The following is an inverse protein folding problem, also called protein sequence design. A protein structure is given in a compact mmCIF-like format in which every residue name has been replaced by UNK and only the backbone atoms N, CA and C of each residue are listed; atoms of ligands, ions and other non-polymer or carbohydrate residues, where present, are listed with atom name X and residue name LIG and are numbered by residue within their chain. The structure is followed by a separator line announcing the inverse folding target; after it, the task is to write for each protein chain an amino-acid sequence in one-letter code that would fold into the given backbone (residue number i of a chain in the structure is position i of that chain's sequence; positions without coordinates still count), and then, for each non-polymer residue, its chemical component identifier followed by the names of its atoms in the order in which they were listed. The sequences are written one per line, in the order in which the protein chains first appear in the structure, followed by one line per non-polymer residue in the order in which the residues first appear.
data_IF_159036372791
#
_entry.id   IF_159036372791
#
_cell.length_a   1.000
_cell.length_b   1.000
_cell.length_c   1.000
_cell.angle_alpha   90.00
_cell.angle_beta   90.00
_cell.angle_gamma   90.00
#
_symmetry.space_group_name_H-M   'P 1'
#
loop_
_entity.id
_entity.type
_entity.pdbx_description
1 polymer ?
#
# COMPACT_ATOMS: atom_id res chain seq x y z
N UNK A 1 -27.65 -23.95 48.34
CA UNK A 1 -27.75 -23.14 49.26
C UNK A 1 -26.97 -22.31 49.69
N UNK A 2 -27.24 -20.89 49.54
CA UNK A 2 -28.16 -19.71 49.46
C UNK A 2 -28.54 -18.90 48.71
N UNK A 3 -29.48 -18.87 48.21
CA UNK A 3 -30.42 -17.84 47.43
C UNK A 3 -30.68 -16.32 48.14
N UNK A 4 -30.57 -15.41 47.42
CA UNK A 4 -31.17 -14.28 48.49
C UNK A 4 -30.96 -12.50 47.71
N UNK A 5 -32.45 -13.01 46.89
CA UNK A 5 -33.33 -12.22 46.83
C UNK A 5 -32.96 -10.40 46.96
N UNK A 6 -33.06 -10.16 45.59
CA UNK A 6 -33.19 -8.41 45.50
C UNK A 6 -35.00 -8.08 46.23
N UNK A 7 -34.63 -7.22 47.06
CA UNK A 7 -35.88 -6.79 47.76
C UNK A 7 -36.72 -5.50 46.78
N UNK A 8 -37.37 -5.57 46.22
CA UNK A 8 -38.13 -4.20 45.94
C UNK A 8 -38.37 -3.17 47.17
N UNK A 9 -38.23 -1.80 46.52
CA UNK A 9 -38.69 -0.51 47.67
C UNK A 9 -39.70 -0.06 46.79
N UNK A 10 -40.85 0.48 47.68
CA UNK A 10 -42.23 1.08 46.79
C UNK A 10 -42.06 2.38 46.24
N UNK A 11 -42.60 2.35 45.46
CA UNK A 11 -43.02 3.45 44.92
C UNK A 11 -44.04 4.54 45.28
N UNK A 12 -43.35 5.55 45.96
CA UNK A 12 -44.51 6.71 46.03
C UNK A 12 -45.37 7.41 45.27
N UNK A 13 -46.04 7.22 44.77
CA UNK A 13 -46.97 8.52 44.01
C UNK A 13 -47.90 9.33 45.50
N UNK A 14 -47.72 10.51 45.47
CA UNK A 14 -48.33 11.79 45.99
C UNK A 14 -48.87 12.29 44.52
N UNK A 15 -50.04 12.46 45.20
CA UNK A 15 -51.10 13.30 44.51
C UNK A 15 -51.36 14.61 44.18
N UNK A 16 -51.53 15.57 42.80
CA UNK A 16 -51.40 16.81 42.87
C UNK A 16 -52.73 17.32 43.56
N UNK A 17 -52.40 18.29 44.28
CA UNK A 17 -53.50 19.59 44.97
C UNK A 17 -53.06 20.93 44.57
N UNK A 18 -53.53 21.45 43.51
CA UNK A 18 -53.75 22.69 43.07
C UNK A 18 -54.43 23.53 43.55
N UNK A 19 -53.41 24.56 44.65
CA UNK A 19 -53.92 25.72 45.53
C UNK A 19 -52.42 26.42 45.81
N UNK A 20 -52.58 27.70 45.26
CA UNK A 20 -51.50 28.52 45.23
C UNK A 20 -50.34 28.70 44.04
N UNK A 21 -50.70 29.23 43.65
CA UNK A 21 -49.46 28.99 42.26
C UNK A 21 -48.55 29.93 43.16
N UNK A 22 -46.98 30.03 42.76
CA UNK A 22 -45.95 30.45 42.95
C UNK A 22 -44.81 29.74 41.72
N UNK A 23 -44.44 30.41 40.67
CA UNK A 23 -43.53 29.89 39.68
C UNK A 23 -42.32 29.60 40.09
N UNK A 24 -41.15 28.55 41.54
CA UNK A 24 -40.28 29.15 41.63
C UNK A 24 -39.21 28.63 40.08
N UNK A 25 -38.55 29.98 39.66
CA UNK A 25 -37.02 29.87 38.93
C UNK A 25 -36.55 28.61 39.35
N UNK A 26 -36.51 27.70 38.54
CA UNK A 26 -35.63 26.42 38.58
C UNK A 26 -34.62 26.57 39.05
N UNK A 27 -34.06 27.17 39.92
CA UNK A 27 -32.24 26.77 40.72
C UNK A 27 -31.70 25.69 40.60
N UNK A 28 -31.03 25.20 38.89
CA UNK A 28 -30.37 24.51 38.70
C UNK A 28 -29.19 24.35 39.43
N UNK A 29 -29.22 23.48 40.75
CA UNK A 29 -28.41 23.18 41.65
C UNK A 29 -26.88 22.54 40.66
N UNK A 30 -26.43 23.00 39.95
CA UNK A 30 -25.19 22.12 39.31
C UNK A 30 -24.96 21.64 40.57
N UNK A 31 -24.61 19.98 40.23
CA UNK A 31 -24.25 19.32 41.01
C UNK A 31 -22.44 19.37 40.83
N UNK A 32 -21.71 19.77 41.74
CA UNK A 32 -20.78 19.59 42.09
C UNK A 32 -19.85 18.43 41.76
N UNK A 33 -19.96 17.79 40.71
CA UNK A 33 -18.93 16.41 39.94
C UNK A 33 -17.96 16.58 40.67
N UNK A 34 -17.55 16.07 41.76
CA UNK A 34 -15.90 15.77 42.10
C UNK A 34 -15.12 15.30 41.12
N UNK A 35 -14.49 15.75 40.45
CA UNK A 35 -13.97 14.99 39.52
C UNK A 35 -13.10 14.19 39.88
N UNK A 36 -12.96 13.24 40.20
CA UNK A 36 -11.92 12.01 40.47
C UNK A 36 -10.85 12.36 39.55
N UNK A 37 -9.56 13.04 40.26
CA UNK A 37 -8.51 12.88 38.80
C UNK A 37 -7.89 11.49 39.20
N UNK A 38 -8.37 10.93 38.17
CA UNK A 38 -7.79 9.20 37.82
C UNK A 38 -6.74 9.82 37.13
N UNK A 39 -5.33 9.64 37.77
CA UNK A 39 -4.07 9.42 38.12
C UNK A 39 -4.09 8.50 36.77
N UNK A 40 -4.02 8.51 35.14
CA UNK A 40 -3.80 7.61 33.79
C UNK A 40 -2.67 7.04 34.66
N UNK A 41 -2.40 5.87 34.81
CA UNK A 41 -1.45 4.75 34.90
C UNK A 41 -0.10 5.10 33.99
N UNK A 42 0.89 5.75 34.00
CA UNK A 42 2.07 5.99 33.27
C UNK A 42 2.12 5.03 32.63
N UNK A 43 1.43 4.21 31.40
CA UNK A 43 1.92 3.08 30.82
C UNK A 43 3.01 3.46 30.15
N UNK A 44 4.32 3.33 30.18
CA UNK A 44 5.17 3.29 29.61
C UNK A 44 5.47 2.34 27.83
N UNK A 45 4.20 2.85 27.31
CA UNK A 45 4.22 1.87 25.47
C UNK A 45 5.92 1.81 25.60
N UNK A 46 6.52 1.08 24.97
CA UNK A 46 7.52 1.14 24.25
C UNK A 46 7.24 1.30 22.99
N UNK A 47 7.69 2.23 22.65
CA UNK A 47 7.45 2.86 21.38
C UNK A 47 8.15 2.43 20.65
N UNK A 48 7.66 1.17 19.77
CA UNK A 48 9.22 0.33 18.94
C UNK A 48 10.46 0.76 18.15
N UNK A 49 11.35 0.57 18.27
CA UNK A 49 12.72 1.23 18.40
C UNK A 49 12.35 1.95 16.68
N UNK A 50 12.63 3.35 17.40
CA UNK A 50 12.86 4.61 16.69
C UNK A 50 13.61 4.44 15.40
N UNK A 51 14.30 3.76 15.76
CA UNK A 51 15.49 3.27 14.63
C UNK A 51 15.59 1.83 14.33
N UNK A 52 14.39 1.14 13.73
CA UNK A 52 14.41 -0.14 13.28
C UNK A 52 15.47 0.00 11.82
N UNK A 53 16.53 -0.75 11.80
CA UNK A 53 17.12 -0.74 10.72
C UNK A 53 16.81 -1.10 9.19
N UNK A 54 15.90 -0.23 8.41
CA UNK A 54 15.21 -0.52 7.20
C UNK A 54 16.59 -1.23 6.32
N UNK A 55 16.28 -2.25 6.14
CA UNK A 55 16.54 -3.21 4.96
C UNK A 55 17.26 -1.99 4.07
N UNK A 56 18.33 -1.76 2.90
CA UNK A 56 18.13 -1.27 1.31
C UNK A 56 17.82 -1.85 0.94
N UNK A 57 17.19 -1.33 -0.24
CA UNK A 57 15.94 -1.50 -1.57
C UNK A 57 17.25 -2.85 -2.32
N UNK A 58 18.48 -2.61 -2.26
CA UNK A 58 19.41 -3.00 -2.89
C UNK A 58 19.85 -4.65 -2.42
N UNK A 59 19.63 -4.45 -1.37
CA UNK A 59 19.90 -5.87 -0.33
C UNK A 59 18.43 -6.67 -0.29
N UNK A 60 17.66 -6.13 -0.57
CA UNK A 60 16.35 -6.33 -0.40
C UNK A 60 15.81 -7.30 -2.49
N UNK A 61 16.29 -6.54 -2.80
CA UNK A 61 16.18 -6.82 -4.67
C UNK A 61 17.20 -7.67 -4.47
N UNK A 62 18.70 -7.66 -4.32
CA UNK A 62 19.59 -9.04 -4.68
C UNK A 62 18.98 -10.42 -3.68
N UNK A 63 18.30 -10.18 -2.69
CA UNK A 63 17.78 -11.24 -2.00
C UNK A 63 16.84 -12.02 -2.66
N UNK A 64 15.93 -11.13 -3.68
CA UNK A 64 14.41 -11.51 -4.23
C UNK A 64 15.58 -12.62 -5.38
N UNK A 65 16.32 -11.85 -6.38
CA UNK A 65 17.07 -12.45 -7.40
C UNK A 65 17.32 -13.67 -7.02
N UNK A 66 18.12 -14.02 -6.15
CA UNK A 66 18.43 -15.73 -5.85
C UNK A 66 16.91 -16.57 -5.83
N UNK A 67 16.06 -16.12 -6.02
CA UNK A 67 14.81 -16.95 -6.45
C UNK A 67 14.22 -16.67 -7.93
N UNK A 68 15.23 -16.10 -8.67
CA UNK A 68 14.58 -16.36 -10.20
C UNK A 68 15.84 -16.64 -10.88
N UNK A 69 15.23 -17.68 -12.00
CA UNK A 69 16.03 -18.46 -12.57
C UNK A 69 15.46 -17.97 -14.22
N UNK A 70 16.18 -16.69 -14.67
CA UNK A 70 15.52 -16.29 -15.55
C UNK A 70 16.49 -17.46 -16.99
N UNK A 71 15.97 -17.78 -18.17
CA UNK A 71 16.58 -18.63 -19.14
C UNK A 71 16.44 -17.85 -20.42
N UNK A 72 16.68 -17.70 -21.54
CA UNK A 72 16.60 -17.33 -23.14
C UNK A 72 15.51 -17.81 -23.52
N UNK A 73 14.58 -18.55 -23.07
CA UNK A 73 13.29 -19.41 -23.48
C UNK A 73 11.81 -18.62 -22.63
N UNK A 74 12.63 -18.64 -20.76
CA UNK A 74 11.43 -18.05 -20.14
C UNK A 74 12.60 -16.74 -19.58
N UNK A 75 12.90 -15.65 -19.74
CA UNK A 75 13.46 -14.10 -19.45
C UNK A 75 12.96 -13.95 -18.08
N UNK A 76 13.86 -13.25 -17.48
CA UNK A 76 13.65 -12.57 -15.98
C UNK A 76 13.15 -11.15 -16.59
N UNK A 77 11.99 -10.29 -16.33
CA UNK A 77 11.49 -9.09 -16.58
C UNK A 77 12.34 -8.50 -15.48
N UNK A 78 12.98 -7.24 -15.57
CA UNK A 78 13.08 -6.61 -14.44
C UNK A 78 12.88 -4.88 -14.55
N UNK A 79 11.98 -4.28 -13.63
CA UNK A 79 11.49 -3.07 -14.15
C UNK A 79 11.95 -2.03 -13.10
N UNK A 80 12.91 -0.86 -13.36
CA UNK A 80 13.06 0.56 -12.13
C UNK A 80 12.24 1.49 -12.55
N UNK A 81 11.37 1.87 -11.54
CA UNK A 81 11.05 3.61 -11.55
C UNK A 81 11.93 4.10 -10.73
N UNK A 82 11.76 5.82 -11.15
CA UNK A 82 12.50 6.62 -10.54
C UNK A 82 11.37 7.41 -10.98
N UNK A 83 11.19 8.63 -9.59
CA UNK A 83 10.56 10.03 -9.76
C UNK A 83 10.32 10.58 -11.53
N UNK A 84 11.15 10.18 -12.29
CA UNK A 84 11.28 10.81 -13.42
C UNK A 84 11.54 9.61 -14.43
N UNK A 85 11.83 9.05 -14.54
CA UNK A 85 12.05 8.08 -15.94
C UNK A 85 11.96 6.15 -15.21
N UNK A 86 11.23 5.43 -16.23
CA UNK A 86 10.96 4.02 -16.60
C UNK A 86 12.22 3.61 -16.92
N UNK A 87 12.71 2.64 -16.69
CA UNK A 87 13.58 1.41 -16.88
C UNK A 87 12.88 -0.21 -17.40
N UNK A 88 13.04 -0.48 -18.31
CA UNK A 88 12.52 -1.64 -17.98
C UNK A 88 13.47 -2.63 -18.87
N UNK A 89 13.77 -4.27 -18.49
CA UNK A 89 15.12 -5.23 -19.53
C UNK A 89 14.47 -6.33 -18.92
N UNK A 90 14.55 -7.12 -19.79
CA UNK A 90 14.51 -8.55 -20.53
C UNK A 90 15.84 -9.03 -20.12
N UNK A 91 16.23 -9.73 -19.08
CA UNK A 91 17.64 -10.64 -18.91
C UNK A 91 17.21 -12.27 -19.39
N UNK A 92 18.53 -12.47 -19.34
CA UNK A 92 18.82 -14.22 -19.19
C UNK A 92 19.86 -14.51 -18.33
N UNK A 93 19.28 -14.87 -16.83
CA UNK A 93 20.61 -14.74 -16.02
C UNK A 93 21.46 -15.97 -16.07
N UNK A 94 21.01 -16.96 -16.98
CA UNK A 94 21.95 -18.10 -17.00
C UNK A 94 23.47 -17.47 -18.06
N UNK A 95 22.83 -16.64 -19.02
CA UNK A 95 23.85 -15.95 -20.40
C UNK A 95 24.03 -15.02 -19.80
N UNK A 96 24.00 -14.40 -18.91
CA UNK A 96 24.22 -12.81 -18.36
C UNK A 96 23.70 -11.53 -19.59
N UNK A 97 22.79 -11.95 -20.23
CA UNK A 97 22.47 -11.25 -21.45
C UNK A 97 21.19 -10.40 -21.10
N UNK A 98 21.26 -8.89 -21.57
CA UNK A 98 20.36 -8.40 -21.53
C UNK A 98 19.30 -8.80 -23.17
N UNK A 99 18.18 -9.00 -23.34
CA UNK A 99 17.81 -9.41 -24.60
C UNK A 99 16.73 -8.19 -25.07
N UNK A 100 16.60 -7.56 -24.33
CA UNK A 100 15.46 -6.16 -24.35
C UNK A 100 15.99 -5.34 -23.68
N UNK A 101 16.38 -3.98 -24.05
CA UNK A 101 16.40 -2.64 -23.35
C UNK A 101 15.60 -1.58 -23.38
N UNK A 102 14.61 -0.97 -22.21
CA UNK A 102 13.65 0.05 -23.26
C UNK A 102 13.63 1.26 -21.91
N UNK A 103 13.79 2.51 -22.26
CA UNK A 103 13.43 3.28 -21.02
C UNK A 103 12.40 4.33 -21.94
N UNK A 104 12.23 5.49 -20.99
CA UNK A 104 11.54 7.09 -21.20
C UNK A 104 12.47 7.72 -21.80
N UNK A 105 13.45 7.60 -21.74
CA UNK A 105 14.67 8.29 -22.32
C UNK A 105 15.10 7.97 -23.50
N UNK A 106 14.99 7.19 -24.19
CA UNK A 106 14.78 6.40 -25.36
C UNK A 106 14.20 7.72 -26.18
N UNK A 107 15.43 7.98 -27.32
CA UNK A 107 14.31 8.97 -28.55
C UNK A 107 13.26 8.27 -29.32
N UNK A 108 13.02 6.76 -28.99
CA UNK A 108 12.66 6.10 -30.48
C UNK A 108 11.18 6.33 -29.09
N UNK A 109 11.11 6.43 -27.95
CA UNK A 109 9.92 6.16 -27.19
C UNK A 109 9.33 7.34 -26.96
N UNK A 110 10.33 8.98 -26.63
CA UNK A 110 9.40 9.88 -26.27
C UNK A 110 9.22 10.67 -27.45
N UNK A 111 9.52 10.55 -28.39
CA UNK A 111 9.17 11.24 -29.89
C UNK A 111 9.23 12.75 -29.77
N UNK A 112 8.96 13.24 -30.69
CA UNK A 112 9.29 14.78 -30.78
C UNK A 112 7.38 15.18 -31.24
N UNK A 113 6.93 15.95 -31.00
CA UNK A 113 7.03 16.71 -29.34
C UNK A 113 7.24 15.60 -28.29
N UNK A 114 7.87 15.90 -27.54
CA UNK A 114 7.91 15.08 -26.10
C UNK A 114 6.20 14.59 -25.37
N UNK A 115 6.46 13.15 -25.31
CA UNK A 115 5.23 12.73 -24.72
C UNK A 115 4.89 12.81 -23.11
N UNK A 116 3.59 12.65 -22.15
CA UNK A 116 4.15 12.97 -20.97
C UNK A 116 4.44 11.45 -20.65
N UNK A 117 5.16 11.31 -19.53
CA UNK A 117 5.78 10.52 -18.61
C UNK A 117 4.95 9.05 -18.45
N UNK A 118 3.81 9.03 -18.71
CA UNK A 118 2.76 7.84 -18.16
C UNK A 118 2.92 7.56 -19.63
N UNK A 119 2.28 8.61 -20.40
CA UNK A 119 2.52 7.75 -22.06
C UNK A 119 3.56 7.07 -22.25
N UNK A 120 4.93 7.36 -22.46
CA UNK A 120 5.97 7.22 -22.32
C UNK A 120 5.90 5.84 -21.84
N UNK A 121 5.87 5.34 -20.52
CA UNK A 121 5.72 4.15 -19.57
C UNK A 121 5.44 3.13 -20.81
N UNK A 122 3.85 3.76 -21.04
CA UNK A 122 3.18 2.56 -21.94
C UNK A 122 3.79 2.16 -23.28
N UNK A 123 4.23 3.39 -24.04
CA UNK A 123 5.31 2.51 -25.17
C UNK A 123 6.14 1.91 -24.74
N UNK A 124 7.00 2.20 -23.76
CA UNK A 124 8.28 1.20 -23.40
C UNK A 124 7.66 -0.32 -22.98
N UNK A 125 6.24 -0.71 -22.90
CA UNK A 125 5.63 -1.97 -22.62
C UNK A 125 4.83 -2.18 -23.79
N UNK A 126 4.71 -1.17 -24.45
CA UNK A 126 4.48 -1.81 -26.04
C UNK A 126 5.85 -2.37 -27.04
N UNK A 127 6.75 -1.44 -26.70
CA UNK A 127 8.33 -1.83 -27.42
C UNK A 127 8.84 -3.27 -26.87
N UNK A 128 8.68 -3.26 -24.90
CA UNK A 128 9.10 -4.63 -24.82
C UNK A 128 8.27 -5.99 -25.70
N UNK A 129 6.89 -5.91 -25.57
CA UNK A 129 6.01 -6.76 -25.86
C UNK A 129 6.35 -6.84 -27.37
N UNK A 130 6.31 -6.20 -28.78
CA UNK A 130 7.03 -6.24 -29.80
C UNK A 130 8.33 -6.98 -30.06
N UNK A 131 9.85 -6.46 -29.09
CA UNK A 131 10.67 -7.00 -29.15
C UNK A 131 10.65 -8.95 -28.71
N UNK A 132 9.62 -9.42 -27.61
CA UNK A 132 9.19 -10.75 -27.41
C UNK A 132 8.71 -11.65 -28.28
N UNK A 133 7.96 -10.16 -29.25
CA UNK A 133 7.57 -11.38 -30.06
C UNK A 133 8.48 -11.50 -31.54
N UNK A 134 9.19 -10.88 -31.74
CA UNK A 134 10.09 -10.79 -32.65
C UNK A 134 11.51 -11.71 -32.06
N UNK A 135 11.47 -11.47 -30.70
CA UNK A 135 12.65 -13.24 -29.89
C UNK A 135 11.75 -14.21 -29.53
N UNK A 136 10.60 -14.90 -30.45
CA UNK A 136 9.75 -15.42 -30.22
C UNK A 136 9.76 -15.77 -28.75
N UNK A 137 9.49 -14.91 -27.70
CA UNK A 137 10.21 -14.98 -25.91
C UNK A 137 8.22 -15.43 -25.51
N UNK A 138 7.73 -16.09 -25.59
CA UNK A 138 6.17 -16.65 -25.50
C UNK A 138 5.56 -16.30 -23.53
N UNK A 139 6.65 -16.31 -23.25
CA UNK A 139 6.33 -16.41 -21.97
C UNK A 139 7.80 -15.48 -20.78
N UNK A 140 7.21 -14.93 -19.40
CA UNK A 140 8.33 -14.21 -18.74
C UNK A 140 8.28 -15.03 -17.27
N UNK A 141 9.39 -15.84 -17.37
CA UNK A 141 9.55 -16.65 -15.50
C UNK A 141 9.22 -15.64 -14.29
N UNK A 142 9.68 -14.05 -14.71
CA UNK A 142 9.77 -13.36 -13.27
C UNK A 142 9.89 -12.34 -13.68
N UNK A 143 8.66 -11.02 -12.85
CA UNK A 143 8.77 -10.11 -12.94
C UNK A 143 9.37 -9.38 -11.27
N UNK A 144 10.31 -8.62 -11.61
CA UNK A 144 10.99 -7.80 -10.48
C UNK A 144 10.27 -6.26 -10.48
N UNK A 145 10.36 -5.91 -9.50
CA UNK A 145 9.62 -4.39 -9.70
C UNK A 145 10.75 -3.87 -8.82
N UNK A 146 11.96 -4.57 -8.36
CA UNK A 146 12.88 -3.90 -7.55
C UNK A 146 12.34 -3.00 -6.13
N UNK A 147 11.58 -3.27 -5.66
CA UNK A 147 10.71 -3.04 -4.30
C UNK A 147 10.49 -1.61 -4.05
N UNK A 148 9.92 -1.11 -5.73
CA UNK A 148 9.23 0.24 -5.49
C UNK A 148 7.78 0.27 -5.00
N UNK A 149 7.58 0.79 -3.73
CA UNK A 149 6.41 1.68 -3.64
C UNK A 149 5.90 3.05 -4.14
N UNK A 150 7.26 3.68 -4.60
CA UNK A 150 6.76 5.46 -4.66
C UNK A 150 6.11 5.65 -5.53
N UNK A 151 5.79 4.77 -6.83
CA UNK A 151 5.25 5.37 -8.20
C UNK A 151 4.70 4.25 -8.92
N UNK A 152 3.36 3.91 -8.37
CA UNK A 152 2.60 2.98 -8.76
C UNK A 152 1.57 3.64 -9.86
N UNK A 153 1.14 4.67 -10.51
CA UNK A 153 0.95 5.00 -11.78
C UNK A 153 1.92 4.63 -12.68
N UNK A 154 2.79 5.22 -12.91
CA UNK A 154 3.67 5.05 -14.01
C UNK A 154 4.21 3.31 -14.47
N UNK A 155 4.22 2.67 -13.25
CA UNK A 155 3.94 1.29 -13.15
C UNK A 155 2.80 0.45 -13.59
N UNK A 156 2.12 0.91 -13.17
CA UNK A 156 0.07 0.70 -13.52
C UNK A 156 0.55 1.13 -15.56
N UNK A 157 0.52 2.16 -15.94
CA UNK A 157 0.63 1.96 -17.24
C UNK A 157 1.51 1.35 -18.15
N UNK A 158 2.90 1.00 -17.48
CA UNK A 158 3.47 -0.28 -18.33
C UNK A 158 2.89 -1.64 -17.98
N UNK A 159 2.16 -1.69 -17.08
CA UNK A 159 1.73 -2.89 -16.45
C UNK A 159 0.46 -3.10 -17.39
N UNK A 160 -0.40 -2.28 -17.92
CA UNK A 160 -1.55 -2.33 -18.28
C UNK A 160 -0.95 -2.76 -19.99
N UNK A 161 0.20 -2.12 -20.51
CA UNK A 161 0.60 -2.52 -21.85
C UNK A 161 1.11 -3.68 -22.05
N UNK A 162 1.39 -4.41 -20.69
CA UNK A 162 2.73 -6.08 -20.84
C UNK A 162 1.37 -6.78 -20.65
N UNK A 163 -0.02 -6.43 -20.04
CA UNK A 163 -0.84 -7.28 -19.21
C UNK A 163 -2.09 -8.21 -20.39
N UNK A 164 -1.38 -7.81 -21.74
CA UNK A 164 -1.74 -9.67 -22.91
C UNK A 164 -1.00 -10.43 -22.83
N UNK A 165 0.24 -10.09 -22.08
CA UNK A 165 1.63 -11.44 -22.34
C UNK A 165 1.43 -12.13 -20.80
N UNK A 166 1.36 -13.12 -21.19
CA UNK A 166 1.44 -14.27 -19.87
C UNK A 166 2.65 -14.32 -19.01
N UNK A 167 2.24 -13.94 -17.82
CA UNK A 167 3.32 -14.26 -16.90
C UNK A 167 3.30 -15.35 -16.38
N UNK A 168 3.99 -15.82 -15.74
CA UNK A 168 4.16 -16.91 -14.96
C UNK A 168 3.49 -16.98 -13.17
N UNK A 169 2.27 -17.37 -12.91
CA UNK A 169 2.10 -17.69 -11.62
C UNK A 169 3.45 -17.35 -10.57
N UNK A 170 3.92 -16.86 -9.89
CA UNK A 170 4.78 -16.75 -8.83
C UNK A 170 4.71 -18.18 -7.70
#
# INVERSE_FOLDING_TARGET
MHDMALKNAPMLQFKNSALFGIHPKSFVCFQAQSRSITKKPLLVEARGRANTRKESAKIRNRKMLKKYNGTATHPRLSVFCSDKQLYAMVVDDKNRSCLFYGSTLQKSIRQDPSCSTLEAAQRVGEALVKACDDLNIKEISSYDRNGLHRHEEKLKAFEVAISSYGFLPR
#
